data_IF_203232847508
#
_entry.id   IF_203232847508
#
_cell.length_a   1.000
_cell.length_b   1.000
_cell.length_c   1.000
_cell.angle_alpha   90.00
_cell.angle_beta   90.00
_cell.angle_gamma   90.00
#
_symmetry.space_group_name_H-M   'P 1'
#
loop_
_entity.id
_entity.type
_entity.pdbx_description
1 polymer ?
#
# COMPACT_ATOMS: atom_id res chain seq x y z
N UNK A 1 33.11 -9.98 -2.48
CA UNK A 1 32.02 -10.00 -2.77
C UNK A 1 31.37 -9.29 -1.35
N UNK A 2 31.13 -8.08 -2.41
CA UNK A 2 29.44 -7.46 -2.15
C UNK A 2 27.96 -8.03 -2.52
N UNK A 3 27.67 -9.05 -1.59
CA UNK A 3 26.30 -9.29 -1.90
C UNK A 3 25.38 -7.95 -1.57
N UNK A 4 25.16 -7.51 -2.11
CA UNK A 4 23.79 -5.41 -1.79
C UNK A 4 23.39 -6.16 -0.80
N UNK A 5 22.95 -5.31 -0.25
CA UNK A 5 22.18 -5.73 1.06
C UNK A 5 20.72 -6.23 0.99
N UNK A 6 20.56 -4.86 -0.73
CA UNK A 6 19.27 -5.40 -1.28
C UNK A 6 18.83 -7.07 -2.47
N UNK A 7 19.90 -7.73 -1.97
CA UNK A 7 20.34 -9.09 -2.52
C UNK A 7 19.36 -9.99 -1.78
N UNK A 8 20.04 -9.98 -0.54
CA UNK A 8 19.68 -10.47 0.55
C UNK A 8 17.99 -10.21 1.29
N UNK A 9 17.73 -8.61 1.28
CA UNK A 9 16.31 -9.20 1.19
C UNK A 9 15.59 -9.56 0.28
N UNK A 10 15.94 -9.13 -1.26
CA UNK A 10 14.71 -9.81 -2.06
C UNK A 10 14.69 -11.55 -1.94
N UNK A 11 15.97 -11.70 -1.21
CA UNK A 11 15.47 -13.34 -0.88
C UNK A 11 15.33 -13.92 0.44
N UNK A 12 14.89 -12.43 1.55
CA UNK A 12 13.93 -13.05 2.91
C UNK A 12 12.85 -13.53 2.71
N UNK A 13 12.22 -14.21 3.17
CA UNK A 13 10.78 -14.49 3.39
C UNK A 13 10.16 -14.20 4.83
N UNK A 14 9.20 -13.46 4.46
CA UNK A 14 7.79 -13.40 5.91
C UNK A 14 7.31 -14.76 5.77
N UNK A 15 7.84 -15.60 7.23
CA UNK A 15 7.48 -16.57 7.55
C UNK A 15 7.18 -18.10 5.90
N UNK A 16 8.21 -17.64 5.37
CA UNK A 16 8.33 -18.92 4.37
C UNK A 16 7.67 -18.35 3.10
N UNK A 17 6.62 -17.66 3.21
CA UNK A 17 5.24 -17.67 2.72
C UNK A 17 5.60 -15.73 1.89
N UNK A 18 6.01 -14.88 2.26
CA UNK A 18 5.82 -13.84 1.62
C UNK A 18 7.01 -13.03 1.55
N UNK A 19 7.68 -12.75 0.06
CA UNK A 19 9.06 -12.12 -0.07
C UNK A 19 8.95 -10.84 1.01
N UNK A 20 9.82 -10.74 1.38
CA UNK A 20 9.74 -9.28 2.56
C UNK A 20 9.67 -7.99 1.70
N UNK A 21 10.16 -7.76 0.67
CA UNK A 21 9.99 -7.09 -0.73
C UNK A 21 8.79 -6.46 -1.02
N UNK A 22 7.70 -7.61 -1.36
CA UNK A 22 6.46 -7.46 -1.28
C UNK A 22 5.72 -6.75 0.49
N UNK A 23 6.42 -7.01 1.08
CA UNK A 23 5.75 -7.04 2.35
C UNK A 23 6.17 -5.34 2.34
N UNK A 24 7.06 -4.80 2.37
CA UNK A 24 7.64 -3.35 2.37
C UNK A 24 6.99 -3.00 1.76
N UNK A 25 6.65 -3.14 0.09
CA UNK A 25 6.09 -2.38 -0.51
C UNK A 25 4.30 -2.64 0.03
N UNK A 26 3.92 -3.19 0.29
CA UNK A 26 2.67 -3.06 0.82
C UNK A 26 2.33 -2.25 1.91
N UNK A 27 3.40 -2.48 2.99
CA UNK A 27 3.91 -1.21 4.15
C UNK A 27 3.76 0.23 3.69
N UNK A 28 4.66 0.54 2.83
CA UNK A 28 4.96 1.72 2.43
C UNK A 28 3.55 2.55 1.49
N UNK A 29 3.12 1.16 0.54
CA UNK A 29 1.75 1.98 0.33
C UNK A 29 0.71 2.24 0.86
N UNK A 30 0.45 1.52 1.95
CA UNK A 30 -0.45 1.31 3.20
C UNK A 30 -0.65 2.89 4.03
N UNK A 31 0.71 3.34 4.26
CA UNK A 31 1.47 4.48 4.85
C UNK A 31 0.68 5.75 4.10
N UNK A 32 1.62 5.45 2.68
CA UNK A 32 1.36 6.52 1.80
C UNK A 32 -0.41 6.88 2.00
N UNK A 33 -1.48 5.43 1.76
CA UNK A 33 -2.81 5.77 1.49
C UNK A 33 -3.00 6.56 2.94
N UNK A 34 -2.66 6.20 4.38
CA UNK A 34 -3.15 6.55 5.44
C UNK A 34 -2.86 8.14 5.44
N UNK A 35 -1.85 8.56 5.04
CA UNK A 35 -1.33 9.81 5.34
C UNK A 35 -1.85 10.19 3.94
N UNK A 36 -2.25 9.99 2.78
CA UNK A 36 -3.15 10.51 1.81
C UNK A 36 -4.47 11.13 2.25
N UNK A 37 -5.31 10.06 2.71
CA UNK A 37 -6.71 10.21 3.62
C UNK A 37 -6.14 11.20 4.72
N UNK A 38 -5.25 10.74 5.46
CA UNK A 38 -5.42 12.29 6.58
C UNK A 38 -5.55 13.78 6.07
N UNK A 39 -4.60 13.76 4.73
CA UNK A 39 -4.46 15.19 4.27
C UNK A 39 -5.87 15.22 3.55
N UNK A 40 -6.90 14.63 3.13
CA UNK A 40 -8.40 14.57 1.78
C UNK A 40 -7.67 15.04 0.62
N UNK A 41 -6.65 13.80 0.64
CA UNK A 41 -6.11 14.01 -1.08
C UNK A 41 -7.52 13.12 -2.00
N UNK A 42 -7.53 13.46 -3.11
CA UNK A 42 -8.35 12.88 -4.09
C UNK A 42 -7.78 11.64 -3.99
N UNK A 43 -8.52 10.45 -4.08
CA UNK A 43 -8.43 9.22 -4.31
C UNK A 43 -7.33 9.12 -5.46
N UNK A 44 -7.70 9.60 -6.94
CA UNK A 44 -6.98 9.45 -8.18
C UNK A 44 -5.78 10.02 -7.74
N UNK A 45 -5.04 11.13 -7.40
CA UNK A 45 -4.01 11.41 -5.94
C UNK A 45 -3.15 10.59 -5.68
N UNK A 46 -4.12 9.80 -4.68
CA UNK A 46 -3.10 8.49 -3.82
C UNK A 46 -2.97 7.25 -4.63
N UNK A 47 -4.06 7.12 -5.75
CA UNK A 47 -3.57 5.73 -6.55
C UNK A 47 -2.49 6.19 -7.35
N UNK A 48 -2.79 7.47 -8.12
CA UNK A 48 -1.54 7.81 -8.71
C UNK A 48 0.18 7.69 -8.45
N UNK A 49 -0.15 8.15 -7.02
CA UNK A 49 1.26 8.04 -6.13
C UNK A 49 1.86 6.95 -6.34
N UNK A 50 0.73 5.90 -5.82
CA UNK A 50 1.28 4.23 -5.22
C UNK A 50 1.49 3.61 -6.74
N UNK A 51 0.67 3.96 -7.57
CA UNK A 51 1.20 3.97 -9.39
C UNK A 51 2.66 3.86 -9.63
N UNK A 52 2.75 5.24 -9.33
CA UNK A 52 4.17 6.09 -10.19
C UNK A 52 5.36 5.37 -9.04
N UNK A 53 5.01 4.45 -8.04
CA UNK A 53 6.24 4.02 -7.11
C UNK A 53 6.11 2.64 -7.59
N UNK A 54 5.30 2.03 -7.80
CA UNK A 54 5.34 0.60 -8.47
C UNK A 54 6.03 0.21 -9.55
N UNK A 55 6.10 1.05 -10.59
CA UNK A 55 6.85 1.55 -11.54
C UNK A 55 8.02 2.02 -11.30
N UNK A 56 8.19 2.99 -10.67
CA UNK A 56 9.71 3.41 -9.89
C UNK A 56 10.10 2.31 -9.61
N UNK A 57 9.93 1.37 -8.56
CA UNK A 57 10.47 -0.15 -8.37
C UNK A 57 11.04 -0.63 -9.11
N UNK A 58 9.80 -0.95 -10.02
CA UNK A 58 9.92 -2.14 -11.22
C UNK A 58 11.10 -1.53 -12.23
N UNK A 59 11.08 -0.53 -12.82
CA UNK A 59 12.51 -0.06 -13.44
C UNK A 59 14.05 -0.02 -12.71
N UNK A 60 14.31 0.03 -11.39
CA UNK A 60 15.08 -0.06 -10.40
C UNK A 60 15.22 -1.49 -10.43
N UNK A 61 14.37 -2.23 -10.59
CA UNK A 61 14.54 -4.17 -10.23
C UNK A 61 15.06 -4.48 -11.58
N UNK A 62 14.61 -3.81 -13.14
CA UNK A 62 14.73 -4.10 -14.19
C UNK A 62 16.11 -3.78 -14.19
N UNK A 63 16.79 -2.02 -14.16
CA UNK A 63 17.95 -1.66 -14.22
C UNK A 63 19.04 -2.35 -13.32
N UNK A 64 18.95 -3.05 -11.96
CA UNK A 64 19.92 -3.49 -10.85
C UNK A 64 20.44 -4.98 -11.26
N UNK A 65 19.55 -5.72 -12.22
CA UNK A 65 19.61 -6.85 -12.55
C UNK A 65 18.92 -7.58 -11.33
N UNK A 66 17.39 -8.47 -11.45
CA UNK A 66 17.03 -9.33 -11.48
C UNK A 66 16.00 -9.78 -12.74
N UNK A 67 15.96 -11.13 -13.66
CA UNK A 67 15.38 -11.70 -14.14
C UNK A 67 13.91 -11.94 -12.92
N UNK A 68 13.41 -11.00 -12.18
CA UNK A 68 11.76 -10.92 -11.98
C UNK A 68 11.33 -11.49 -12.45
N UNK A 69 10.41 -12.89 -12.10
CA UNK A 69 9.41 -13.87 -13.37
C UNK A 69 8.37 -12.55 -13.46
N UNK A 70 7.27 -12.43 -14.43
CA UNK A 70 6.74 -11.72 -14.50
C UNK A 70 5.43 -11.81 -13.49
N UNK A 71 5.32 -12.82 -13.16
CA UNK A 71 4.61 -13.36 -12.15
C UNK A 71 4.91 -11.86 -10.65
N UNK A 72 5.72 -11.92 -10.77
CA UNK A 72 6.20 -11.11 -9.43
C UNK A 72 5.56 -9.05 -9.91
N UNK A 73 5.58 -8.76 -10.93
CA UNK A 73 5.19 -7.47 -11.67
C UNK A 73 3.08 -7.92 -11.60
N UNK A 74 2.76 -9.12 -11.76
CA UNK A 74 1.45 -9.20 -11.70
C UNK A 74 1.02 -9.10 -10.03
N UNK A 75 1.94 -9.66 -9.28
CA UNK A 75 1.40 -9.40 -7.67
C UNK A 75 1.40 -8.22 -7.32
N UNK A 76 2.47 -6.94 -8.04
CA UNK A 76 2.51 -5.75 -7.38
C UNK A 76 1.49 -4.87 -7.52
N UNK A 77 1.11 -5.66 -8.80
CA UNK A 77 -0.28 -4.02 -9.74
C UNK A 77 -1.27 -4.87 -8.90
N UNK A 78 -1.68 -6.16 -8.39
CA UNK A 78 -2.64 -6.78 -7.88
C UNK A 78 -3.08 -6.39 -7.04
N UNK A 79 -1.99 -5.89 -6.15
CA UNK A 79 -2.11 -5.44 -4.35
C UNK A 79 -2.17 -3.66 -4.72
N UNK A 80 -1.54 -3.39 -5.75
CA UNK A 80 -1.68 -1.97 -5.83
C UNK A 80 -3.31 -1.40 -6.40
N UNK A 81 -3.89 -2.55 -6.78
CA UNK A 81 -5.37 -2.27 -7.16
C UNK A 81 -6.21 -2.72 -5.77
N UNK A 82 -5.81 -3.56 -4.72
CA UNK A 82 -6.39 -3.87 -3.90
C UNK A 82 -6.62 -2.59 -3.00
N UNK A 83 -5.27 -1.92 -2.71
CA UNK A 83 -5.76 -0.08 -2.54
C UNK A 83 -7.17 0.44 -2.75
N UNK A 84 -7.42 0.14 -3.74
CA UNK A 84 -8.61 1.26 -4.34
C UNK A 84 -9.98 0.53 -3.14
N UNK A 85 -10.45 -0.47 -3.26
CA UNK A 85 -11.70 -1.01 -2.19
C UNK A 85 -10.80 -0.45 -0.71
N UNK A 86 -9.57 -0.63 -0.76
CA UNK A 86 -9.41 -0.64 1.14
C UNK A 86 -10.13 1.32 1.31
N UNK A 87 -9.37 1.42 0.57
CA UNK A 87 -8.90 3.46 0.80
C UNK A 87 -10.91 3.67 0.77
N UNK A 88 -11.53 3.00 0.37
CA UNK A 88 -12.84 3.17 0.14
C UNK A 88 -13.55 3.02 1.00
N UNK A 89 -13.20 1.41 1.61
CA UNK A 89 -14.07 0.96 2.80
C UNK A 89 -13.37 1.81 3.90
N UNK A 90 -11.87 2.87 4.43
CA UNK A 90 -11.98 3.35 5.38
C UNK A 90 -12.76 4.71 5.47
N UNK A 91 -12.79 4.97 4.12
CA UNK A 91 -13.55 6.12 4.33
C UNK A 91 -14.90 6.25 4.59
N UNK A 92 -16.12 4.78 3.90
CA UNK A 92 -17.28 4.62 4.06
C UNK A 92 -17.20 3.90 6.00
N UNK A 93 -16.41 3.26 6.66
CA UNK A 93 -16.20 3.40 8.16
C UNK A 93 -15.72 4.89 9.25
N UNK A 94 -15.07 5.38 8.45
CA UNK A 94 -14.49 6.60 9.07
C UNK A 94 -16.11 7.54 9.16
N UNK A 95 -16.94 8.03 8.02
CA UNK A 95 -18.01 8.32 7.99
C UNK A 95 -19.47 7.84 8.47
N UNK A 96 -19.22 6.70 8.78
CA UNK A 96 -19.95 5.53 9.57
C UNK A 96 -20.00 5.92 11.10
N UNK A 97 -18.79 6.35 11.69
CA UNK A 97 -18.31 6.17 13.22
C UNK A 97 -18.64 7.37 13.66
N UNK A 98 -18.11 8.56 12.83
CA UNK A 98 -18.90 9.96 12.94
C UNK A 98 -20.19 10.28 12.90
N UNK A 99 -20.88 9.48 12.38
CA UNK A 99 -22.43 9.26 12.05
C UNK A 99 -23.00 8.99 13.60
N UNK A 100 -22.35 7.90 14.00
CA UNK A 100 -22.45 7.38 15.37
C UNK A 100 -22.13 7.99 16.62
N UNK A 101 -20.83 9.04 16.45
CA UNK A 101 -20.62 9.27 17.37
C UNK A 101 -21.39 11.19 17.45
N UNK A 102 -21.74 11.17 16.63
CA UNK A 102 -22.77 12.38 16.41
C UNK A 102 -24.54 12.24 17.27
N UNK A 103 -25.04 10.85 16.92
CA UNK A 103 -25.91 10.40 17.34
C UNK A 103 -26.24 10.07 18.61
N UNK A 104 -24.69 9.71 19.29
CA UNK A 104 -24.40 9.89 21.00
C UNK A 104 -24.54 10.86 21.41
N UNK A 105 -23.76 12.14 20.84
CA UNK A 105 -23.80 13.20 21.31
C UNK A 105 -25.19 14.05 21.82
N UNK A 106 -25.83 13.60 20.52
CA UNK A 106 -27.61 14.33 20.30
C UNK A 106 -28.26 13.38 21.45
N UNK A 107 -28.20 12.16 21.52
CA UNK A 107 -28.46 11.77 22.50
C UNK A 107 -28.33 12.04 24.09
N UNK A 108 -27.60 12.42 24.79
CA UNK A 108 -27.14 12.96 25.48
C UNK A 108 -27.45 14.33 26.34
N UNK A 109 -27.99 14.90 24.55
CA UNK A 109 -28.38 16.62 25.24
C UNK A 109 -29.34 16.65 25.37
N UNK A 110 -30.36 15.93 25.47
CA UNK A 110 -31.73 15.60 26.06
C UNK A 110 -31.62 14.36 26.74
#
# INVERSE_FOLDING_TARGET
>A
MTESFFAYINHTYLFDLIPLDSFLHFLVGAIISIIGLKYNYRLRFIFGFLLTIGILKELNDYHFAYKTHYFSYVSDILASLIYIPLIVIIRKTKNYLALKEKHALNKLKY
#
